data_IF_988005512212
#
_entry.id   IF_988005512212
#
_cell.length_a   1.000
_cell.length_b   1.000
_cell.length_c   1.000
_cell.angle_alpha   90.00
_cell.angle_beta   90.00
_cell.angle_gamma   90.00
#
_symmetry.space_group_name_H-M   'P 1'
#
loop_
_entity.id
_entity.type
_entity.pdbx_description
1 polymer ?
#
# COMPACT_ATOMS: atom_id res chain seq x y z
N UNK A 1 -41.55 50.44 30.33
CA UNK A 1 -41.90 49.18 29.85
C UNK A 1 -40.38 48.60 28.96
N UNK A 2 -39.68 47.94 29.35
CA UNK A 2 -39.00 47.33 28.71
C UNK A 2 -38.95 45.78 27.97
N UNK A 3 -39.66 45.60 26.50
CA UNK A 3 -39.56 44.34 26.23
C UNK A 3 -38.42 43.69 25.88
N UNK A 4 -37.91 43.29 26.26
CA UNK A 4 -36.00 42.41 26.09
C UNK A 4 -37.00 41.56 24.54
N UNK A 5 -36.51 41.41 23.53
CA UNK A 5 -36.22 40.90 22.39
C UNK A 5 -35.38 39.78 22.69
N UNK A 6 -35.32 38.47 22.88
CA UNK A 6 -34.43 37.72 23.08
C UNK A 6 -34.59 36.80 21.45
N UNK A 7 -33.73 37.21 20.56
CA UNK A 7 -33.02 36.35 19.30
C UNK A 7 -32.84 35.07 20.08
N UNK A 8 -33.35 33.57 19.86
CA UNK A 8 -32.60 32.46 20.04
C UNK A 8 -32.47 32.15 18.29
N UNK A 9 -30.69 32.67 18.40
CA UNK A 9 -30.71 31.88 17.02
C UNK A 9 -30.15 30.53 17.06
N UNK A 10 -31.22 29.75 16.49
CA UNK A 10 -30.81 28.74 16.21
C UNK A 10 -29.89 28.08 14.96
N UNK A 11 -28.47 27.73 15.85
CA UNK A 11 -27.11 27.43 14.56
C UNK A 11 -27.87 25.87 14.34
N UNK A 12 -28.39 26.14 12.80
CA UNK A 12 -28.24 24.48 12.38
C UNK A 12 -27.28 24.50 12.04
N UNK A 13 -26.60 23.24 12.65
CA UNK A 13 -25.28 22.49 12.07
C UNK A 13 -25.69 21.54 10.93
N UNK A 14 -25.37 21.77 10.34
CA UNK A 14 -25.66 20.77 8.47
C UNK A 14 -24.17 20.26 9.02
N UNK A 15 -23.95 19.05 9.74
CA UNK A 15 -23.76 17.77 9.73
C UNK A 15 -23.86 17.04 8.47
N UNK A 16 -22.65 17.34 7.53
CA UNK A 16 -23.13 16.67 6.05
C UNK A 16 -22.30 15.07 6.34
N UNK A 17 -22.65 13.89 5.86
CA UNK A 17 -21.75 12.86 5.93
C UNK A 17 -20.32 13.53 5.47
N UNK A 18 -19.12 13.55 6.21
CA UNK A 18 -17.86 13.41 5.55
C UNK A 18 -18.26 11.84 5.20
N UNK A 19 -17.72 11.57 4.12
CA UNK A 19 -17.44 10.46 3.27
C UNK A 19 -15.59 10.48 4.35
N UNK A 20 -15.62 9.54 5.17
CA UNK A 20 -14.73 9.64 6.09
C UNK A 20 -13.53 8.37 5.38
N UNK A 21 -12.92 9.26 4.12
CA UNK A 21 -11.53 8.27 3.62
C UNK A 21 -10.70 7.99 4.48
N UNK A 22 -10.54 6.83 5.69
CA UNK A 22 -9.76 6.70 6.34
C UNK A 22 -8.22 6.82 6.18
N UNK A 23 -7.95 7.58 7.52
CA UNK A 23 -6.34 8.57 7.31
C UNK A 23 -5.65 7.51 6.86
N UNK A 24 -4.41 7.84 6.88
CA UNK A 24 -3.37 6.61 6.47
C UNK A 24 -3.03 5.47 7.90
N UNK A 25 -2.73 5.88 8.90
CA UNK A 25 -3.17 5.71 10.39
C UNK A 25 -4.38 4.77 11.11
N UNK A 26 -5.94 4.78 10.24
CA UNK A 26 -6.73 3.97 10.74
C UNK A 26 -6.41 2.88 9.55
N UNK A 27 -6.46 2.84 8.19
CA UNK A 27 -5.92 2.00 7.20
C UNK A 27 -4.43 0.97 7.66
N UNK A 28 -3.69 1.54 8.21
CA UNK A 28 -2.54 0.77 9.07
C UNK A 28 -3.34 -0.09 10.07
N UNK A 29 -3.95 0.63 10.90
CA UNK A 29 -4.51 -0.34 12.05
C UNK A 29 -5.14 -1.61 11.39
N UNK A 30 -6.13 -1.33 10.41
CA UNK A 30 -7.06 -1.97 9.74
C UNK A 30 -6.39 -3.37 9.36
N UNK A 31 -5.55 -2.52 8.52
CA UNK A 31 -4.48 -3.65 7.88
C UNK A 31 -4.04 -5.08 9.18
N UNK A 32 -3.20 -4.22 9.85
CA UNK A 32 -2.35 -4.93 10.71
C UNK A 32 -3.55 -5.83 11.51
N UNK A 33 -5.34 -5.61 12.08
CA UNK A 33 -5.60 -6.01 12.55
C UNK A 33 -6.76 -7.22 11.87
N UNK A 34 -6.55 -7.03 10.30
CA UNK A 34 -7.24 -7.97 9.01
C UNK A 34 -6.03 -9.27 9.12
N UNK A 35 -6.93 -10.54 8.84
CA UNK A 35 -6.42 -11.43 8.45
C UNK A 35 -6.91 -12.33 6.91
N UNK A 36 -6.01 -13.30 6.23
CA UNK A 36 -6.38 -13.75 4.99
C UNK A 36 -6.34 -12.74 3.91
N UNK A 37 -7.23 -13.17 3.00
CA UNK A 37 -7.91 -12.06 1.70
C UNK A 37 -7.66 -10.70 2.25
N UNK A 38 -8.58 -10.74 3.42
CA UNK A 38 -8.66 -9.00 3.62
C UNK A 38 -7.41 -8.16 3.83
N UNK A 39 -6.49 -8.73 4.64
CA UNK A 39 -5.12 -8.58 4.85
C UNK A 39 -4.53 -8.03 3.78
N UNK A 40 -4.70 -9.32 2.89
CA UNK A 40 -3.55 -9.08 1.71
C UNK A 40 -4.43 -7.73 1.08
N UNK A 41 -5.69 -7.50 0.74
CA UNK A 41 -6.22 -6.17 0.15
C UNK A 41 -5.26 -4.85 1.08
N UNK A 42 -5.78 -4.70 2.31
CA UNK A 42 -5.69 -3.43 2.93
C UNK A 42 -4.32 -3.41 2.90
N UNK A 43 -3.11 -4.48 2.98
CA UNK A 43 -2.04 -4.09 3.09
C UNK A 43 -1.80 -3.09 1.66
N UNK A 44 -1.96 -3.81 0.87
CA UNK A 44 -1.86 -3.03 -0.58
C UNK A 44 -2.27 -1.92 -0.48
N UNK A 45 -3.58 -1.56 -0.33
CA UNK A 45 -4.05 -0.06 -0.28
C UNK A 45 -3.17 0.45 0.52
N UNK A 46 -2.58 -0.04 1.65
CA UNK A 46 -1.64 0.98 2.54
C UNK A 46 -0.56 1.38 2.01
N UNK A 47 0.28 0.26 1.25
CA UNK A 47 1.79 0.28 0.70
C UNK A 47 1.16 1.48 -0.73
N UNK A 48 0.11 1.65 -1.30
CA UNK A 48 -0.04 2.46 -2.31
C UNK A 48 -0.33 4.07 -1.85
N UNK A 49 -1.17 4.52 -0.37
CA UNK A 49 -1.08 5.28 -0.14
C UNK A 49 0.32 5.68 0.63
N UNK A 50 0.95 5.11 1.36
CA UNK A 50 2.85 5.00 1.45
C UNK A 50 3.52 5.46 0.41
N UNK A 51 3.11 4.85 -0.80
CA UNK A 51 4.33 4.93 -1.76
C UNK A 51 3.91 6.53 -2.30
N UNK A 52 2.94 6.77 -2.03
CA UNK A 52 2.28 8.69 -2.72
C UNK A 52 2.72 9.71 -1.27
N UNK A 53 3.00 8.95 -0.35
CA UNK A 53 3.59 9.80 0.53
C UNK A 53 5.20 10.16 0.72
N UNK A 54 5.82 8.89 -0.03
CA UNK A 54 7.25 8.49 -0.49
C UNK A 54 7.27 9.84 -1.04
N UNK A 55 6.30 9.77 -2.47
CA UNK A 55 6.43 10.37 -3.85
C UNK A 55 6.71 11.80 -3.13
N UNK A 56 5.46 12.80 -2.11
CA UNK A 56 5.56 14.08 -1.89
C UNK A 56 7.06 14.50 -1.39
N UNK A 57 7.36 13.57 -0.25
CA UNK A 57 8.93 13.24 0.59
C UNK A 57 9.81 14.13 -0.51
N UNK A 58 9.64 13.16 -1.70
CA UNK A 58 11.08 13.00 -2.48
C UNK A 58 10.87 14.53 -3.25
N UNK A 59 9.97 15.05 -3.41
CA UNK A 59 9.36 16.18 -4.26
C UNK A 59 9.92 17.40 -3.56
N UNK A 60 9.49 17.49 -1.96
CA UNK A 60 10.05 18.07 -1.85
C UNK A 60 11.39 18.26 -0.64
N UNK A 61 12.37 17.33 -1.41
CA UNK A 61 13.64 17.11 -0.82
C UNK A 61 14.36 16.98 0.64
N UNK A 62 12.72 15.63 1.37
CA UNK A 62 13.04 15.25 1.67
C UNK A 62 13.32 13.83 2.03
N UNK A 63 14.07 13.50 1.35
CA UNK A 63 14.78 12.21 0.41
C UNK A 63 14.90 11.13 2.03
N UNK A 64 15.73 11.39 3.01
CA UNK A 64 15.44 10.29 4.22
C UNK A 64 14.40 9.93 4.50
N UNK A 65 13.42 10.48 4.97
CA UNK A 65 12.26 10.59 4.97
C UNK A 65 11.02 9.64 4.02
N UNK A 66 11.47 9.94 2.55
CA UNK A 66 10.88 9.89 1.61
C UNK A 66 11.40 8.10 1.94
N UNK A 67 12.62 7.68 1.96
CA UNK A 67 13.44 6.10 1.98
C UNK A 67 12.85 5.80 2.97
N UNK A 68 12.57 6.19 4.11
CA UNK A 68 11.69 5.75 5.29
C UNK A 68 10.45 4.90 5.20
N UNK A 69 9.36 5.92 4.38
CA UNK A 69 8.27 5.21 3.49
C UNK A 69 8.45 4.27 2.45
N UNK A 70 9.26 4.62 1.61
CA UNK A 70 9.72 3.48 1.07
C UNK A 70 10.02 1.59 1.72
N UNK A 71 10.86 1.56 2.86
CA UNK A 71 10.99 0.70 3.60
C UNK A 71 9.21 0.06 4.26
N UNK A 72 8.77 0.87 4.55
CA UNK A 72 7.21 0.72 4.97
C UNK A 72 6.10 0.44 3.71
N UNK A 73 6.59 0.65 2.65
CA UNK A 73 6.12 0.01 1.37
C UNK A 73 6.12 -1.40 0.93
N UNK A 74 7.97 -1.77 1.22
CA UNK A 74 8.14 -3.16 1.33
C UNK A 74 7.59 -4.37 2.22
N UNK A 75 7.53 -3.64 3.72
CA UNK A 75 6.96 -4.32 4.68
C UNK A 75 5.88 -4.87 4.46
N UNK A 76 5.03 -3.70 3.67
CA UNK A 76 3.48 -4.33 3.59
C UNK A 76 3.06 -4.89 2.82
N UNK A 77 3.94 -5.12 1.38
CA UNK A 77 4.10 -5.69 0.20
C UNK A 77 4.30 -7.07 0.92
N UNK A 78 5.38 -7.36 1.89
CA UNK A 78 5.55 -8.49 2.19
C UNK A 78 4.48 -8.92 3.00
N UNK A 79 3.85 -8.48 3.84
CA UNK A 79 2.75 -8.66 4.67
C UNK A 79 1.14 -9.09 3.53
N UNK A 80 1.10 -8.43 2.56
CA UNK A 80 0.06 -8.85 1.93
C UNK A 80 0.35 -10.55 0.70
N UNK A 81 1.69 -10.24 0.26
CA UNK A 81 1.83 -11.55 0.05
C UNK A 81 1.65 -13.05 0.52
N UNK A 82 2.27 -12.82 2.12
CA UNK A 82 2.13 -13.62 2.73
C UNK A 82 0.90 -13.93 3.25
N UNK A 83 -0.11 -13.21 3.68
CA UNK A 83 -1.46 -13.31 3.76
C UNK A 83 -1.94 -13.75 2.68
N UNK A 84 -2.17 -13.61 1.84
CA UNK A 84 -2.24 -13.85 0.04
C UNK A 84 -1.96 -15.54 -0.16
N UNK A 85 -0.72 -16.26 0.22
CA UNK A 85 -0.20 -16.96 0.29
C UNK A 85 -0.78 -18.35 1.27
N UNK A 86 -0.96 -17.66 2.44
CA UNK A 86 -1.02 -18.43 3.39
C UNK A 86 -2.93 -18.65 3.63
N UNK A 87 -3.71 -18.01 2.68
CA UNK A 87 -4.63 -18.11 2.55
C UNK A 87 -5.63 -18.78 1.34
N UNK A 88 -4.41 -18.59 0.60
CA UNK A 88 -3.95 -19.32 -1.10
C UNK A 88 -5.60 -18.28 -2.06
N UNK A 89 -6.05 -16.85 -1.27
CA UNK A 89 -7.09 -16.35 -1.89
C UNK A 89 -6.02 -15.32 -2.39
N UNK A 90 -6.93 -14.75 -3.30
CA UNK A 90 -6.22 -12.84 -3.99
C UNK A 90 -4.97 -13.15 -4.46
N UNK A 91 -4.43 -14.20 -5.01
CA UNK A 91 -2.68 -14.38 -5.46
C UNK A 91 -2.25 -13.44 -6.18
N UNK A 92 -3.12 -14.14 -7.32
CA UNK A 92 -3.36 -13.13 -8.70
C UNK A 92 -3.50 -11.65 -8.86
N UNK A 93 -4.53 -11.15 -7.60
CA UNK A 93 -4.69 -9.82 -7.64
C UNK A 93 -3.47 -8.91 -7.02
N UNK A 94 -2.85 -9.79 -5.76
CA UNK A 94 -1.72 -9.27 -4.89
C UNK A 94 -0.86 -9.60 -5.91
N UNK A 95 -0.08 -10.24 -7.01
CA UNK A 95 0.61 -10.36 -7.71
C UNK A 95 0.02 -8.45 -8.90
N UNK A 96 -0.75 -8.59 -8.99
CA UNK A 96 -1.12 -7.73 -9.99
C UNK A 96 -1.39 -6.19 -9.44
N UNK A 97 -1.02 -6.06 -8.17
CA UNK A 97 -1.11 -4.91 -7.58
C UNK A 97 0.41 -4.44 -7.13
N UNK A 98 1.54 -5.73 -6.87
CA UNK A 98 3.12 -5.61 -6.08
C UNK A 98 3.40 -5.29 -8.19
N UNK A 99 2.59 -5.37 -8.98
CA UNK A 99 3.12 -5.18 -9.98
C UNK A 99 3.04 -3.71 -10.30
N UNK A 100 2.07 -3.04 -10.28
CA UNK A 100 1.67 -1.68 -9.87
C UNK A 100 2.82 -0.46 -8.86
N UNK A 101 3.07 -1.46 -8.12
CA UNK A 101 4.12 -0.79 -7.12
C UNK A 101 4.88 -1.07 -7.56
N UNK A 102 5.81 -1.85 -8.23
CA UNK A 102 6.98 -1.56 -8.68
C UNK A 102 7.30 -0.52 -9.68
N UNK A 103 6.26 -0.66 -10.77
CA UNK A 103 6.43 0.14 -11.52
C UNK A 103 6.22 1.37 -11.30
N UNK A 104 5.15 1.70 -10.21
CA UNK A 104 5.72 3.35 -9.77
C UNK A 104 6.35 3.91 -9.19
N UNK A 105 7.34 2.78 -8.36
CA UNK A 105 8.41 3.19 -7.61
C UNK A 105 10.10 2.92 -8.71
N UNK A 106 10.05 2.54 -9.60
CA UNK A 106 10.76 2.14 -10.41
C UNK A 106 10.71 3.56 -11.42
N UNK A 107 9.48 4.80 -11.50
CA UNK A 107 8.93 5.86 -12.05
C UNK A 107 9.34 6.85 -11.12
N UNK A 108 9.42 6.74 -9.68
CA UNK A 108 10.02 7.29 -8.62
C UNK A 108 11.50 7.59 -8.73
N UNK A 109 12.18 6.11 -8.05
CA UNK A 109 13.62 6.14 -8.93
C UNK A 109 14.35 6.94 -9.90
N UNK A 110 13.50 6.65 -11.16
CA UNK A 110 14.12 7.40 -12.14
C UNK A 110 14.07 8.84 -12.12
N UNK A 111 13.16 9.38 -11.32
CA UNK A 111 13.10 10.91 -11.13
C UNK A 111 13.57 11.53 -10.24
N UNK A 112 14.92 10.40 -9.40
CA UNK A 112 15.51 10.87 -8.50
C UNK A 112 16.97 11.62 -8.53
N UNK A 113 18.03 12.13 -7.88
CA UNK A 113 19.40 12.23 -8.32
C UNK A 113 20.05 10.69 -8.24
N UNK A 114 20.94 10.69 -8.79
CA UNK A 114 22.04 9.38 -8.99
C UNK A 114 21.75 8.87 -7.71
N UNK A 115 22.57 9.82 -6.35
CA UNK A 115 22.89 9.07 -5.65
C UNK A 115 21.99 8.52 -4.56
N UNK A 116 20.84 8.85 -5.04
CA UNK A 116 19.36 8.78 -4.13
C UNK A 116 18.74 7.36 -4.48
N UNK A 117 19.52 7.26 -5.58
CA UNK A 117 18.08 6.08 -6.13
C UNK A 117 18.34 4.89 -5.83
N UNK A 118 19.62 4.28 -5.29
CA UNK A 118 19.72 2.56 -4.65
C UNK A 118 18.89 2.21 -4.13
N UNK A 119 18.57 2.96 -2.89
CA UNK A 119 17.57 2.46 -1.68
C UNK A 119 16.01 1.99 -2.28
N UNK A 120 15.64 2.67 -3.20
CA UNK A 120 14.34 2.92 -4.13
C UNK A 120 14.66 1.19 -5.07
N UNK A 121 15.66 1.41 -6.06
CA UNK A 121 16.00 0.00 -6.91
C UNK A 121 15.74 -0.84 -6.06
N UNK A 122 16.38 -1.05 -4.85
CA UNK A 122 16.79 -2.40 -4.01
C UNK A 122 14.92 -3.14 -3.42
N UNK A 123 14.54 -1.51 -2.90
CA UNK A 123 12.90 -1.95 -3.07
C UNK A 123 12.19 -2.84 -4.11
N UNK A 124 12.75 -2.20 -5.14
CA UNK A 124 11.26 -2.67 -6.11
C UNK A 124 12.05 -4.02 -6.80
N UNK A 125 13.34 -4.37 -6.53
CA UNK A 125 14.05 -5.78 -6.70
C UNK A 125 13.35 -6.69 -5.83
N UNK A 126 13.22 -6.39 -4.35
CA UNK A 126 12.95 -6.93 -3.30
C UNK A 126 11.12 -7.60 -3.27
N UNK A 127 10.49 -6.52 -3.63
CA UNK A 127 9.64 -6.39 -4.18
C UNK A 127 8.86 -7.35 -5.78
N UNK A 128 10.05 -7.41 -6.36
CA UNK A 128 9.94 -8.35 -7.76
C UNK A 128 10.26 -10.17 -7.18
N UNK A 129 11.45 -10.09 -6.19
CA UNK A 129 11.19 -11.01 -5.66
C UNK A 129 10.05 -12.01 -4.88
N UNK A 130 9.13 -10.95 -4.13
CA UNK A 130 7.63 -12.04 -3.79
C UNK A 130 7.27 -11.80 -4.64
N UNK A 131 7.05 -11.07 -5.96
CA UNK A 131 6.37 -11.60 -6.77
C UNK A 131 6.66 -12.90 -7.60
N UNK A 132 7.54 -12.94 -7.92
CA UNK A 132 8.07 -14.38 -8.18
C UNK A 132 7.85 -15.52 -6.96
N UNK A 133 7.82 -15.25 -6.04
CA UNK A 133 7.37 -16.53 -5.40
C UNK A 133 5.88 -16.73 -5.37
N UNK A 134 5.08 -15.60 -5.40
CA UNK A 134 3.69 -15.50 -5.93
C UNK A 134 3.11 -16.27 -6.78
N UNK A 135 4.32 -16.59 -8.12
CA UNK A 135 3.62 -16.73 -9.12
C UNK A 135 4.04 -17.93 -8.95
N UNK A 136 5.56 -18.59 -8.67
CA UNK A 136 5.92 -19.78 -8.21
C UNK A 136 4.46 -20.25 -7.14
N UNK A 137 3.89 -20.01 -6.57
CA UNK A 137 2.78 -20.56 -5.86
C UNK A 137 1.56 -20.60 -6.46
N UNK A 138 1.36 -19.92 -7.69
CA UNK A 138 0.19 -19.66 -8.28
C UNK A 138 -0.19 -20.95 -9.60
N UNK A 139 1.23 -21.06 -9.77
CA UNK A 139 1.33 -21.84 -11.17
C UNK A 139 2.31 -23.29 -10.69
N UNK A 140 2.74 -23.33 -9.65
CA UNK A 140 4.37 -24.59 -9.31
C UNK A 140 5.12 -24.34 -10.25
N UNK A 141 6.72 -25.37 -10.08
CA UNK A 141 7.02 -25.70 -10.58
C UNK A 141 6.17 -26.76 -11.83
N UNK A 142 6.23 -26.72 -13.07
CA UNK A 142 5.83 -27.39 -13.98
C UNK A 142 5.90 -29.16 -13.43
N UNK A 143 5.40 -29.80 -13.19
CA UNK A 143 5.53 -30.64 -13.14
C UNK A 143 6.21 -31.83 -14.59
N UNK A 144 7.43 -32.03 -14.22
CA UNK A 144 8.27 -32.61 -15.37
C UNK A 144 7.36 -33.90 -15.43
N UNK A 145 6.86 -33.98 -17.15
CA UNK A 145 5.70 -35.34 -17.37
C UNK A 145 6.50 -36.57 -17.21
N UNK A 146 6.29 -37.02 -16.29
CA UNK A 146 6.58 -38.27 -15.40
C UNK A 146 6.86 -39.58 -17.16
N UNK A 147 8.33 -39.41 -17.59
CA UNK A 147 8.43 -40.19 -18.33
C UNK A 147 8.04 -41.75 -18.62
N UNK A 148 7.23 -42.10 -19.34
CA UNK A 148 6.11 -43.25 -19.38
C UNK A 148 7.65 -44.14 -20.01
N UNK A 149 8.00 -45.10 -19.13
CA UNK A 149 8.79 -46.15 -19.66
C UNK A 149 8.03 -47.02 -20.13
#
# INVERSE_FOLDING_TARGET
MWRLFRYTAIVLALAGPALATDSPAELKARADAATGATQAKLCLEYAHVQLAVADNLFNQGEVEKGQAEIREVVDYAHKAANAASASGKRLKETEIDLRKLTKRMHDIGESLAFEDRDPVRKAVEEIDQIRSQLLVRMWGPKAEPKGKS
#
